data_IF_074110301175
#
_entry.id   IF_074110301175
#
_cell.length_a   1.000
_cell.length_b   1.000
_cell.length_c   1.000
_cell.angle_alpha   90.00
_cell.angle_beta   90.00
_cell.angle_gamma   90.00
#
_symmetry.space_group_name_H-M   'P 1'
#
loop_
_entity.id
_entity.type
_entity.pdbx_description
1 polymer ?
#
# COMPACT_ATOMS: atom_id res chain seq x y z
N UNK A 1 -0.57 9.55 15.08
CA UNK A 1 -1.69 9.46 14.28
C UNK A 1 -1.68 8.49 13.41
N UNK A 2 -2.56 7.50 13.45
CA UNK A 2 -2.60 6.23 12.68
C UNK A 2 -3.06 6.46 11.29
N UNK A 3 -2.03 6.97 10.05
CA UNK A 3 -2.48 7.75 8.81
C UNK A 3 -3.02 6.30 8.04
N UNK A 4 -4.33 5.71 7.97
CA UNK A 4 -5.09 5.26 7.05
C UNK A 4 -5.18 5.47 5.58
N UNK A 5 -4.87 5.07 4.42
CA UNK A 5 -4.85 4.95 3.04
C UNK A 5 -5.67 3.68 2.48
N UNK A 6 -6.99 4.43 2.28
CA UNK A 6 -7.73 3.51 1.21
C UNK A 6 -7.43 3.12 0.10
N UNK A 7 -7.98 2.63 -0.68
CA UNK A 7 -7.67 1.65 -1.75
C UNK A 7 -7.72 2.46 -2.93
N UNK A 8 -8.03 3.79 -2.80
CA UNK A 8 -8.30 4.77 -4.01
C UNK A 8 -6.66 6.10 -3.78
N UNK A 9 -6.41 5.46 -2.57
CA UNK A 9 -5.24 6.83 -1.98
C UNK A 9 -3.86 6.03 -2.50
N UNK A 10 -4.10 4.40 -2.53
CA UNK A 10 -3.09 3.75 -2.51
C UNK A 10 -2.57 3.85 -4.02
N UNK A 11 -3.67 3.76 -4.76
CA UNK A 11 -2.89 3.77 -6.78
C UNK A 11 -2.55 4.96 -6.36
N UNK A 12 -2.54 6.17 -5.62
CA UNK A 12 -1.74 7.59 -5.86
C UNK A 12 -0.22 7.32 -5.35
N UNK A 13 -0.38 6.53 -4.09
CA UNK A 13 0.88 6.13 -3.61
C UNK A 13 1.71 5.11 -4.17
N UNK A 14 1.41 4.40 -4.59
CA UNK A 14 1.69 3.03 -5.61
C UNK A 14 2.70 4.05 -7.03
N UNK A 15 1.88 4.88 -7.38
CA UNK A 15 2.73 5.70 -8.28
C UNK A 15 3.75 6.63 -7.81
N UNK A 16 4.32 7.22 -6.90
CA UNK A 16 4.96 7.92 -6.03
C UNK A 16 6.20 6.97 -5.65
N UNK A 17 6.04 5.95 -4.54
CA UNK A 17 6.76 5.09 -4.15
C UNK A 17 7.56 4.50 -5.86
N UNK A 18 6.91 4.42 -6.88
CA UNK A 18 7.51 3.40 -7.82
C UNK A 18 8.09 4.80 -8.59
N UNK A 19 7.87 5.91 -9.11
CA UNK A 19 8.28 7.02 -9.86
C UNK A 19 9.10 8.36 -9.16
N UNK A 20 8.98 8.37 -8.12
CA UNK A 20 8.98 9.74 -6.47
C UNK A 20 8.55 10.61 -7.17
N UNK A 21 9.24 11.52 -6.58
CA UNK A 21 8.23 12.69 -6.72
C UNK A 21 7.75 13.54 -7.56
N UNK A 22 6.66 13.45 -7.83
CA UNK A 22 5.89 13.73 -9.03
C UNK A 22 4.93 14.86 -8.97
N UNK A 23 4.64 15.71 -9.97
CA UNK A 23 3.35 17.02 -10.13
C UNK A 23 2.52 16.52 -10.62
N UNK A 24 1.29 16.73 -9.32
CA UNK A 24 -0.32 16.39 -9.64
C UNK A 24 -0.79 16.40 -11.04
N UNK A 25 -0.35 16.88 -11.99
CA UNK A 25 -0.66 16.87 -13.54
C UNK A 25 0.11 15.54 -14.32
N UNK A 26 1.36 15.68 -13.85
CA UNK A 26 2.32 13.80 -13.81
C UNK A 26 1.14 13.07 -13.75
N UNK A 27 0.75 12.76 -11.99
CA UNK A 27 0.24 11.80 -11.64
C UNK A 27 -1.03 11.85 -11.95
N UNK A 28 -1.93 12.49 -12.71
CA UNK A 28 -2.77 12.50 -13.50
C UNK A 28 -2.77 12.12 -14.46
N UNK A 29 -2.11 12.25 -15.48
CA UNK A 29 -1.49 11.50 -16.44
C UNK A 29 -1.48 10.19 -16.21
N UNK A 30 -0.36 10.01 -15.39
CA UNK A 30 -0.19 8.25 -15.15
C UNK A 30 -1.51 7.27 -15.04
N UNK A 31 -1.86 8.13 -13.93
CA UNK A 31 -3.49 7.56 -13.31
C UNK A 31 -4.52 7.09 -14.44
N UNK A 32 -4.64 8.27 -15.18
CA UNK A 32 -5.40 8.23 -16.16
C UNK A 32 -5.32 7.30 -17.16
N UNK A 33 -3.91 6.68 -17.69
CA UNK A 33 -2.96 5.54 -18.66
C UNK A 33 -3.26 4.46 -17.96
N UNK A 34 -3.29 4.55 -16.72
CA UNK A 34 -3.14 3.29 -15.83
C UNK A 34 -4.40 2.10 -15.14
N UNK A 35 -5.55 3.18 -15.29
CA UNK A 35 -6.78 3.40 -14.31
C UNK A 35 -8.10 3.96 -14.80
N UNK A 36 -7.92 4.40 -15.96
CA UNK A 36 -8.72 5.48 -16.64
C UNK A 36 -9.38 6.70 -15.71
N UNK A 37 -8.67 6.90 -14.70
CA UNK A 37 -9.22 7.89 -13.66
C UNK A 37 -9.19 9.49 -14.69
N UNK A 38 -9.95 10.25 -14.76
CA UNK A 38 -9.81 11.78 -15.23
C UNK A 38 -8.98 12.59 -14.05
N UNK A 39 -8.78 13.66 -14.10
CA UNK A 39 -7.42 14.95 -13.76
C UNK A 39 -8.34 15.29 -12.62
N UNK A 40 -9.74 15.21 -12.24
CA UNK A 40 -10.19 16.09 -10.92
C UNK A 40 -10.22 14.52 -10.03
N UNK A 41 -10.96 13.63 -10.35
CA UNK A 41 -10.13 12.27 -9.51
C UNK A 41 -9.13 12.16 -8.69
N UNK A 42 -8.22 12.26 -9.51
CA UNK A 42 -6.60 12.23 -8.87
C UNK A 42 -6.15 13.32 -8.02
N UNK A 43 -6.74 14.63 -8.60
CA UNK A 43 -6.82 15.52 -7.75
C UNK A 43 -6.95 15.86 -6.55
N UNK A 44 -8.46 15.23 -7.00
CA UNK A 44 -9.39 15.23 -5.31
C UNK A 44 -9.08 13.91 -4.04
N UNK A 45 -7.85 12.95 -4.83
CA UNK A 45 -7.18 12.00 -3.57
C UNK A 45 -5.87 12.53 -3.74
N UNK A 46 -5.41 13.24 -4.33
CA UNK A 46 -3.96 13.99 -3.68
C UNK A 46 -4.52 14.93 -3.05
N UNK A 47 -5.24 15.66 -2.88
CA UNK A 47 -5.70 16.50 -1.75
C UNK A 47 -6.28 15.42 -0.67
N UNK A 48 -7.37 14.24 -0.54
CA UNK A 48 -7.07 13.72 0.41
C UNK A 48 -5.75 13.93 1.36
N UNK A 49 -4.82 12.82 0.53
CA UNK A 49 -3.81 12.58 1.10
C UNK A 49 -2.87 13.58 1.47
N UNK A 50 -2.54 14.27 0.97
CA UNK A 50 -2.32 15.63 1.88
C UNK A 50 -3.10 16.06 3.03
N UNK A 51 -4.32 16.42 3.30
CA UNK A 51 -5.40 16.43 4.58
C UNK A 51 -4.58 15.62 5.45
N UNK A 52 -4.25 14.27 5.29
CA UNK A 52 -4.35 13.18 6.12
C UNK A 52 -2.51 13.41 6.31
N UNK A 53 -1.61 14.23 5.65
CA UNK A 53 -0.47 14.08 6.16
C UNK A 53 0.05 13.03 5.31
N UNK A 54 0.04 12.14 4.41
CA UNK A 54 0.54 11.14 3.33
C UNK A 54 1.42 11.70 2.19
N UNK A 55 0.92 12.60 1.99
CA UNK A 55 1.82 13.70 1.02
C UNK A 55 2.05 14.87 1.04
N UNK A 56 3.42 15.28 1.16
CA UNK A 56 3.27 17.02 1.02
C UNK A 56 3.39 17.03 -0.04
N UNK A 57 2.93 18.79 -0.18
CA UNK A 57 3.02 19.09 -1.24
C UNK A 57 4.19 20.49 -1.21
N UNK A 58 4.97 20.38 -2.25
CA UNK A 58 6.53 21.32 -2.44
C UNK A 58 5.79 22.34 -3.72
N UNK A 59 6.62 23.41 -3.74
CA UNK A 59 6.74 24.34 -4.48
C UNK A 59 8.04 24.61 -5.16
N UNK A 60 8.42 25.13 -6.44
CA UNK A 60 7.22 25.14 -7.65
C UNK A 60 6.54 24.20 -7.74
N UNK A 61 5.55 23.95 -8.75
CA UNK A 61 4.63 23.49 -9.57
C UNK A 61 3.67 22.15 -8.89
N UNK A 62 3.07 22.46 -7.64
CA UNK A 62 2.43 21.11 -6.94
C UNK A 62 3.14 19.90 -7.19
N UNK A 63 4.47 19.92 -6.98
CA UNK A 63 5.19 18.23 -6.86
C UNK A 63 4.64 17.65 -5.22
N UNK A 64 4.36 16.36 -5.52
CA UNK A 64 3.41 15.74 -4.75
C UNK A 64 4.54 14.98 -3.86
N UNK A 65 5.26 14.62 -2.68
CA UNK A 65 6.24 13.66 -2.08
C UNK A 65 5.26 13.11 -1.24
N UNK A 66 5.76 12.31 -1.38
CA UNK A 66 5.30 10.92 -0.47
C UNK A 66 5.99 10.81 1.33
N UNK A 67 5.26 11.15 2.00
CA UNK A 67 5.81 11.18 3.33
C UNK A 67 5.79 9.89 4.23
N UNK A 68 4.93 8.87 3.95
CA UNK A 68 5.02 7.43 4.08
C UNK A 68 5.29 6.55 3.54
N UNK A 69 5.93 5.22 4.07
CA UNK A 69 6.84 4.43 3.28
C UNK A 69 6.09 3.38 2.97
N UNK A 70 6.42 2.59 1.93
CA UNK A 70 4.94 1.37 1.50
C UNK A 70 5.60 0.05 2.24
N UNK A 71 6.05 0.46 3.56
CA UNK A 71 6.57 -0.78 4.29
C UNK A 71 5.31 -0.49 5.36
N UNK A 72 5.51 0.85 5.68
CA UNK A 72 4.39 1.23 6.89
C UNK A 72 3.27 1.06 6.51
N UNK A 73 2.66 1.22 5.33
CA UNK A 73 1.32 0.89 5.10
C UNK A 73 0.82 -0.04 5.07
N UNK A 74 1.82 -1.20 4.45
CA UNK A 74 1.57 -2.61 4.40
C UNK A 74 1.52 -3.11 6.11
N UNK A 75 2.34 -2.95 6.51
CA UNK A 75 2.41 -3.77 8.33
C UNK A 75 0.99 -2.94 8.80
N UNK A 76 0.53 -1.87 8.53
CA UNK A 76 -0.73 -1.41 9.07
C UNK A 76 -1.80 -2.30 8.46
N UNK A 77 -1.67 -2.16 7.26
CA UNK A 77 -3.12 -2.92 6.78
C UNK A 77 -3.27 -4.55 6.74
N UNK A 78 -2.02 -4.91 7.10
CA UNK A 78 -1.54 -6.45 7.20
C UNK A 78 -2.16 -6.91 8.77
N UNK A 79 -1.72 -5.99 9.89
CA UNK A 79 -2.29 -5.99 11.09
C UNK A 79 -3.54 -6.23 11.13
N UNK A 80 -4.41 -4.88 10.54
CA UNK A 80 -5.79 -4.59 10.53
C UNK A 80 -6.52 -5.94 9.80
N UNK A 81 -6.01 -6.49 8.89
CA UNK A 81 -6.66 -7.56 8.03
C UNK A 81 -6.59 -8.81 9.10
N UNK A 82 -5.57 -8.90 9.62
CA UNK A 82 -5.00 -10.24 10.93
C UNK A 82 -6.47 -9.99 11.56
N UNK A 83 -6.31 -8.85 12.71
CA UNK A 83 -7.15 -8.43 13.89
C UNK A 83 -8.81 -8.40 12.71
N UNK A 84 -9.31 -8.04 12.13
CA UNK A 84 -10.53 -8.22 11.79
C UNK A 84 -10.88 -9.27 10.80
N UNK A 85 -10.34 -10.39 10.24
CA UNK A 85 -10.70 -11.39 9.88
C UNK A 85 -10.44 -12.83 10.75
N UNK A 86 -9.51 -12.87 11.22
CA UNK A 86 -8.18 -13.57 11.48
C UNK A 86 -8.58 -13.30 13.29
N UNK A 87 -9.35 -12.37 13.93
CA UNK A 87 -9.24 -12.22 15.31
C UNK A 87 -8.00 -11.59 15.84
N UNK A 88 -7.22 -11.74 15.18
CA UNK A 88 -5.44 -11.19 15.87
C UNK A 88 -4.97 -12.42 15.43
N UNK A 89 -5.37 -13.85 15.34
CA UNK A 89 -4.84 -15.17 15.27
C UNK A 89 -3.74 -15.27 13.99
N UNK A 90 -2.44 -15.03 13.76
CA UNK A 90 -1.35 -15.49 12.64
C UNK A 90 -1.44 -16.82 12.45
N UNK A 91 -1.64 -17.44 13.51
CA UNK A 91 -2.07 -18.76 12.97
C UNK A 91 -2.99 -19.19 12.17
N UNK A 92 -4.15 -18.45 12.64
CA UNK A 92 -5.00 -18.97 11.70
C UNK A 92 -5.06 -18.69 10.21
N UNK A 93 -4.58 -17.46 10.05
CA UNK A 93 -3.89 -16.58 8.50
C UNK A 93 -3.24 -17.88 8.41
N UNK A 94 -2.21 -18.15 8.85
CA UNK A 94 -1.21 -19.53 8.33
C UNK A 94 -1.99 -20.70 8.10
N UNK A 95 -2.81 -21.22 8.73
CA UNK A 95 -3.40 -22.43 8.56
C UNK A 95 -4.68 -22.07 8.01
N UNK A 96 -4.87 -21.53 7.10
CA UNK A 96 -6.30 -20.81 6.16
C UNK A 96 -5.62 -21.22 4.88
N UNK A 97 -4.29 -20.35 4.82
CA UNK A 97 -3.42 -20.32 3.89
C UNK A 97 -2.88 -21.55 3.42
N UNK A 98 -2.34 -22.04 4.49
CA UNK A 98 -1.60 -23.89 3.87
C UNK A 98 -3.08 -24.69 3.50
N UNK A 99 -4.17 -24.31 3.87
CA UNK A 99 -5.19 -25.60 4.21
C UNK A 99 -5.85 -25.42 2.34
N UNK A 100 -5.70 -24.02 1.44
CA UNK A 100 -6.16 -23.90 0.28
C UNK A 100 -5.46 -24.30 -0.74
N UNK A 101 -3.52 -24.80 -0.42
CA UNK A 101 -2.69 -24.94 -1.74
C UNK A 101 -1.94 -25.95 -0.91
N UNK A 102 -2.08 -27.00 -2.31
CA UNK A 102 -1.37 -27.99 -2.53
C UNK A 102 0.31 -27.64 -2.32
N UNK A 103 0.73 -26.68 -1.20
CA UNK A 103 2.04 -26.36 -1.62
C UNK A 103 2.85 -27.42 -2.06
N UNK A 104 3.89 -27.30 -2.99
CA UNK A 104 4.99 -28.13 -3.48
C UNK A 104 6.18 -28.18 -1.92
N UNK A 105 6.45 -29.36 -1.96
CA UNK A 105 7.78 -29.16 -0.98
C UNK A 105 8.83 -28.10 -0.79
N UNK A 106 9.28 -27.62 -1.78
CA UNK A 106 10.11 -26.48 -1.80
C UNK A 106 9.37 -25.18 -1.45
N UNK A 107 8.33 -25.06 -1.92
CA UNK A 107 7.58 -23.65 -0.99
C UNK A 107 7.89 -23.53 0.34
N UNK A 108 7.24 -24.90 0.83
CA UNK A 108 7.14 -25.23 2.72
C UNK A 108 8.66 -25.18 2.80
N UNK A 109 9.52 -25.28 2.23
CA UNK A 109 10.84 -25.35 3.10
C UNK A 109 11.02 -24.07 2.81
N UNK A 110 10.79 -23.19 1.92
CA UNK A 110 11.58 -21.84 1.86
C UNK A 110 10.44 -21.18 2.88
N UNK A 111 9.33 -21.42 2.84
CA UNK A 111 7.94 -20.88 4.27
C UNK A 111 9.00 -20.76 5.88
N UNK A 112 9.12 -22.27 6.13
CA UNK A 112 10.03 -22.64 7.12
C UNK A 112 11.12 -21.87 7.42
N UNK A 113 12.32 -21.81 6.06
CA UNK A 113 12.94 -21.19 6.62
C UNK A 113 13.37 -19.27 6.74
N UNK A 114 12.36 -18.96 6.14
CA UNK A 114 11.68 -17.16 6.31
C UNK A 114 11.17 -17.25 7.96
N UNK A 115 10.22 -18.40 8.39
CA UNK A 115 10.08 -18.17 9.98
C UNK A 115 11.14 -18.37 10.86
N UNK A 116 11.86 -19.39 10.64
CA UNK A 116 14.13 -19.51 11.62
C UNK A 116 14.20 -18.18 11.93
N UNK A 117 14.20 -17.57 10.22
CA UNK A 117 14.70 -16.49 10.09
C UNK A 117 14.32 -14.97 11.43
N UNK A 118 12.91 -15.60 11.89
CA UNK A 118 12.51 -14.42 12.05
C UNK A 118 12.35 -14.79 13.67
N UNK A 119 13.29 -15.50 14.11
CA UNK A 119 13.94 -15.40 15.30
C UNK A 119 14.49 -14.71 15.67
#
# INVERSE_FOLDING_TARGET
>A
MEIKVFDSELKVMEVLWKEGDLTAGQLAKILKEQIGWNRNTTYTIIKKLIDKGAIERREPNFICHALLKREQVQEMETTELINKVFAGSVDLLFASLLKRKNLPEDEIERLMEIIKKSE
#
